data_IF_606328693119
#
_entry.id   IF_606328693119
#
_cell.length_a   1.000
_cell.length_b   1.000
_cell.length_c   1.000
_cell.angle_alpha   90.00
_cell.angle_beta   90.00
_cell.angle_gamma   90.00
#
_symmetry.space_group_name_H-M   'P 1'
#
loop_
_entity.id
_entity.type
_entity.pdbx_description
1 polymer ?
#
# COMPACT_ATOMS: atom_id res chain seq x y z
N UNK A 1 -12.31 21.94 54.94
CA UNK A 1 -10.81 21.77 54.05
C UNK A 1 -10.48 20.61 53.65
N UNK A 2 -10.75 20.53 52.67
CA UNK A 2 -10.40 19.63 51.25
C UNK A 2 -10.70 19.55 49.56
N UNK A 3 -10.15 20.27 49.18
CA UNK A 3 -9.00 20.84 47.89
C UNK A 3 -8.81 19.26 47.35
N UNK A 4 -9.55 18.83 46.76
CA UNK A 4 -8.45 17.41 45.54
C UNK A 4 -7.90 18.17 44.66
N UNK A 5 -6.76 18.34 44.97
CA UNK A 5 -5.76 18.49 43.58
C UNK A 5 -6.09 17.71 42.55
N UNK A 6 -6.38 18.13 41.66
CA UNK A 6 -6.11 17.20 40.22
C UNK A 6 -5.17 17.39 39.99
N UNK A 7 -4.64 16.02 40.01
CA UNK A 7 -2.78 16.09 39.07
C UNK A 7 -3.03 16.30 37.59
N UNK A 8 -2.45 17.38 37.32
CA UNK A 8 -2.36 17.51 35.80
C UNK A 8 -1.70 16.79 35.36
N UNK A 9 -2.16 16.06 34.53
CA UNK A 9 -1.44 14.66 33.64
C UNK A 9 -0.64 15.30 32.42
N UNK A 10 0.87 15.63 33.07
CA UNK A 10 1.66 16.36 32.29
C UNK A 10 1.63 15.68 30.44
N UNK A 11 0.92 16.23 29.78
CA UNK A 11 0.80 15.74 28.33
C UNK A 11 2.47 15.33 27.62
N UNK A 12 2.67 14.32 27.82
CA UNK A 12 3.71 13.84 26.98
C UNK A 12 3.91 14.39 25.33
N UNK A 13 5.23 14.87 25.18
CA UNK A 13 5.83 15.94 24.10
C UNK A 13 5.37 14.55 22.62
N UNK A 14 4.76 15.30 22.19
CA UNK A 14 4.26 14.20 20.64
C UNK A 14 5.60 14.57 20.11
N UNK A 15 6.19 12.67 19.63
CA UNK A 15 7.36 12.40 18.76
C UNK A 15 7.38 12.91 17.18
N UNK A 16 8.08 13.27 16.66
CA UNK A 16 8.09 13.17 15.29
C UNK A 16 7.81 11.77 14.80
N UNK A 17 6.92 11.62 13.73
CA UNK A 17 5.90 10.71 12.82
C UNK A 17 7.15 10.72 11.51
N UNK A 18 6.51 11.30 10.73
CA UNK A 18 7.11 11.64 9.33
C UNK A 18 8.32 13.03 9.31
N UNK A 19 8.40 13.38 7.95
CA UNK A 19 8.57 14.70 7.46
C UNK A 19 8.11 14.85 6.56
N UNK A 20 8.18 16.53 5.73
CA UNK A 20 7.47 17.53 4.94
C UNK A 20 8.33 16.86 4.17
N UNK A 21 7.98 17.69 2.59
CA UNK A 21 9.18 17.40 1.16
C UNK A 21 10.57 17.92 1.72
N UNK A 22 10.66 18.81 2.68
CA UNK A 22 11.53 19.85 3.31
C UNK A 22 12.53 19.31 4.33
N UNK A 23 12.07 18.09 4.64
CA UNK A 23 12.53 17.20 5.70
C UNK A 23 11.99 17.91 6.99
N UNK A 24 10.67 18.75 7.59
CA UNK A 24 10.80 18.71 8.75
C UNK A 24 9.80 17.74 9.02
N UNK A 25 9.67 17.95 10.58
CA UNK A 25 9.45 17.43 11.53
C UNK A 25 7.74 17.04 11.55
N UNK A 26 6.94 16.36 11.32
CA UNK A 26 5.56 16.34 11.07
C UNK A 26 4.80 15.43 12.65
N UNK A 27 3.77 15.91 13.23
CA UNK A 27 3.45 15.11 14.34
C UNK A 27 2.46 14.01 14.03
N UNK A 28 2.08 12.65 14.85
CA UNK A 28 0.97 12.21 14.24
C UNK A 28 0.07 12.59 15.56
N UNK A 29 -1.73 13.18 15.10
CA UNK A 29 -2.54 13.45 15.91
C UNK A 29 -3.34 11.98 15.65
N UNK A 30 -3.79 11.36 16.40
CA UNK A 30 -4.18 10.24 16.93
C UNK A 30 -5.64 10.94 16.75
N UNK A 31 -6.65 9.61 16.20
CA UNK A 31 -8.05 10.03 15.88
C UNK A 31 -9.04 8.93 15.09
N UNK A 32 -10.11 8.73 15.39
CA UNK A 32 -10.55 8.09 14.36
C UNK A 32 -10.32 8.66 12.77
N UNK A 33 -10.22 9.51 12.35
CA UNK A 33 -9.47 10.13 11.25
C UNK A 33 -7.90 10.69 11.58
N UNK A 34 -7.39 9.73 11.86
CA UNK A 34 -5.54 10.80 11.64
C UNK A 34 -5.27 11.81 11.14
N UNK A 35 -4.38 12.52 11.69
CA UNK A 35 -3.86 13.40 11.06
C UNK A 35 -2.53 13.50 11.45
N UNK A 36 -1.87 14.45 10.00
CA UNK A 36 -0.35 14.95 10.32
C UNK A 36 -0.28 16.54 10.58
N UNK A 37 0.44 16.74 11.88
CA UNK A 37 0.21 17.77 12.24
C UNK A 37 1.61 18.70 12.00
N UNK A 38 2.36 19.94 11.48
CA UNK A 38 3.44 20.49 10.78
C UNK A 38 3.38 21.85 12.49
N UNK A 39 4.61 21.85 13.04
CA UNK A 39 4.45 22.44 14.26
C UNK A 39 4.89 23.97 14.02
N UNK A 40 5.69 23.95 12.58
CA UNK A 40 5.88 25.89 13.08
C UNK A 40 4.94 26.43 11.84
N UNK A 41 4.07 25.85 10.75
CA UNK A 41 2.98 26.64 10.15
C UNK A 41 1.55 26.31 10.73
N UNK A 42 1.18 25.51 11.53
CA UNK A 42 0.26 24.92 11.82
C UNK A 42 -0.71 24.38 11.27
N UNK A 43 -0.34 23.73 9.83
CA UNK A 43 -0.71 22.91 8.66
C UNK A 43 -0.95 21.79 9.12
N UNK A 44 -2.23 21.34 8.62
CA UNK A 44 -2.58 19.41 9.06
C UNK A 44 -2.79 19.00 7.85
N UNK A 45 -2.67 17.64 7.66
CA UNK A 45 -3.18 16.80 6.35
C UNK A 45 -4.10 15.52 7.14
N UNK A 46 -4.71 15.39 6.92
CA UNK A 46 -5.71 14.06 6.87
C UNK A 46 -5.16 12.76 6.41
N UNK A 47 -4.96 11.58 7.45
CA UNK A 47 -5.07 10.41 6.85
C UNK A 47 -5.89 9.33 6.61
N UNK A 48 -5.71 8.82 5.65
CA UNK A 48 -7.07 7.62 5.84
C UNK A 48 -7.33 6.68 7.03
N UNK A 49 -8.47 6.95 7.05
CA UNK A 49 -9.07 6.42 8.07
C UNK A 49 -9.33 4.70 8.15
N UNK A 50 -10.17 4.15 8.87
CA UNK A 50 -10.38 2.67 9.19
C UNK A 50 -9.11 1.69 8.63
N UNK A 51 -8.17 1.66 9.29
CA UNK A 51 -6.75 1.34 9.13
C UNK A 51 -5.46 2.01 10.33
N UNK A 52 -4.08 1.46 10.33
CA UNK A 52 -3.10 2.22 10.82
C UNK A 52 -1.89 2.57 9.81
N UNK A 53 -1.46 3.80 10.54
CA UNK A 53 -0.58 4.71 10.01
C UNK A 53 0.26 3.88 10.56
N UNK A 54 1.99 4.13 10.25
CA UNK A 54 3.34 3.68 10.29
C UNK A 54 4.05 4.47 9.25
N UNK A 55 5.26 4.88 10.34
CA UNK A 55 6.41 5.48 9.16
C UNK A 55 6.47 4.52 8.44
N UNK A 56 6.82 4.53 7.47
CA UNK A 56 7.86 4.20 6.35
C UNK A 56 9.40 4.95 6.54
N UNK A 57 10.26 4.63 7.14
CA UNK A 57 10.95 4.95 7.60
C UNK A 57 12.06 5.61 6.15
N UNK A 58 13.08 6.74 5.97
CA UNK A 58 13.79 7.27 4.54
C UNK A 58 13.46 6.85 3.11
N UNK A 59 11.55 6.53 3.02
CA UNK A 59 11.18 6.50 1.93
C UNK A 59 10.52 7.87 1.81
N UNK A 60 10.96 8.15 0.18
CA UNK A 60 10.58 9.82 -0.03
C UNK A 60 9.45 9.63 -1.51
N UNK A 61 8.39 10.29 -1.43
CA UNK A 61 7.34 9.98 -2.40
C UNK A 61 7.81 11.02 -3.54
N UNK A 62 8.47 10.05 -4.55
CA UNK A 62 8.78 10.46 -5.94
C UNK A 62 8.15 12.30 -6.57
N UNK A 63 6.86 12.08 -6.02
CA UNK A 63 6.18 12.95 -6.67
C UNK A 63 6.45 14.24 -6.17
N UNK A 64 6.38 14.13 -4.83
CA UNK A 64 6.43 15.87 -4.35
C UNK A 64 7.09 15.93 -3.38
N UNK A 65 8.43 14.69 -2.70
CA UNK A 65 9.79 14.58 -1.92
C UNK A 65 9.01 14.63 -0.30
N UNK A 66 7.61 14.57 0.44
CA UNK A 66 6.96 13.66 1.32
C UNK A 66 7.50 12.44 1.93
N UNK A 67 7.89 12.58 3.05
CA UNK A 67 8.44 11.06 3.63
C UNK A 67 6.88 10.41 3.63
N UNK A 68 7.59 9.16 2.89
CA UNK A 68 6.15 8.19 3.01
C UNK A 68 5.97 7.58 4.73
N UNK A 69 4.08 6.53 4.56
CA UNK A 69 3.95 5.93 5.47
C UNK A 69 3.41 4.73 5.17
N UNK A 70 2.98 3.54 6.05
CA UNK A 70 2.72 2.64 5.61
C UNK A 70 1.25 2.35 6.41
N UNK A 71 0.15 2.27 5.71
CA UNK A 71 -1.30 2.28 5.46
C UNK A 71 -1.35 1.00 5.49
N UNK A 72 -2.26 0.30 6.69
CA UNK A 72 -2.76 -1.21 6.79
C UNK A 72 -4.09 -0.69 7.29
N UNK A 73 -4.79 -1.23 5.91
CA UNK A 73 -6.27 -0.99 6.58
C UNK A 73 -6.55 -2.59 7.97
N UNK A 74 -7.60 -1.99 8.10
CA UNK A 74 -8.31 -2.95 9.24
C UNK A 74 -8.58 -4.38 8.73
N UNK A 75 -9.20 -4.41 7.34
CA UNK A 75 -9.94 -5.49 7.04
C UNK A 75 -8.86 -6.61 6.65
N UNK A 76 -9.35 -8.13 6.64
CA UNK A 76 -8.44 -9.00 6.09
C UNK A 76 -8.64 -9.31 4.45
N UNK A 77 -7.42 -9.98 4.05
CA UNK A 77 -6.21 -10.31 4.46
C UNK A 77 -5.59 -9.41 5.07
N UNK A 78 -4.51 -9.25 5.69
CA UNK A 78 -3.55 -8.56 6.17
C UNK A 78 -2.95 -7.71 4.99
N UNK A 79 -2.89 -6.67 4.71
CA UNK A 79 -2.05 -5.64 3.61
C UNK A 79 -1.49 -4.59 4.17
N UNK A 80 -0.59 -4.17 3.33
CA UNK A 80 -0.08 -2.68 3.84
C UNK A 80 -0.01 -2.31 2.38
N UNK A 81 0.01 -0.86 2.24
CA UNK A 81 0.20 0.24 0.82
C UNK A 81 1.14 1.99 1.12
N UNK A 82 1.99 1.68 -0.01
CA UNK A 82 2.80 2.91 0.55
C UNK A 82 1.67 4.21 0.41
N UNK A 83 2.18 5.38 1.42
CA UNK A 83 0.88 6.33 1.45
C UNK A 83 1.75 7.66 2.15
N UNK A 84 2.21 8.66 0.52
CA UNK A 84 1.98 9.66 1.04
C UNK A 84 1.26 10.64 1.53
N UNK A 85 1.54 11.38 2.43
CA UNK A 85 0.29 11.93 3.13
C UNK A 85 -0.20 13.43 2.32
N UNK A 86 0.88 13.97 1.22
CA UNK A 86 0.73 15.41 1.02
C UNK A 86 -0.65 15.01 -0.45
N UNK A 87 0.10 14.10 -1.25
CA UNK A 87 -0.93 13.58 -1.83
C UNK A 87 -1.96 12.94 -1.80
N UNK A 88 -2.21 12.68 -0.95
CA UNK A 88 -3.39 11.57 -0.69
C UNK A 88 -4.22 12.89 0.50
N UNK A 89 -4.29 13.98 0.73
CA UNK A 89 -4.72 14.68 1.46
C UNK A 89 -5.23 15.72 0.41
N UNK A 90 -4.40 16.35 -0.83
CA UNK A 90 -4.71 16.69 -1.80
C UNK A 90 -5.58 16.14 -2.59
N UNK A 91 -5.72 14.92 -2.95
CA UNK A 91 -6.70 14.11 -3.57
C UNK A 91 -8.28 14.25 -2.91
N UNK A 92 -8.18 14.37 -1.91
CA UNK A 92 -9.57 14.85 -1.32
C UNK A 92 -10.64 16.23 -1.31
N UNK A 93 -9.73 16.93 -1.68
CA UNK A 93 -10.29 18.28 -2.04
C UNK A 93 -10.49 18.41 -3.49
N UNK A 94 -9.67 17.13 -4.49
CA UNK A 94 -10.08 17.02 -5.87
C UNK A 94 -10.84 16.21 -6.22
N UNK A 95 -11.67 16.05 -5.14
CA UNK A 95 -12.74 14.42 -5.18
C UNK A 95 -12.40 13.66 -6.18
N UNK A 96 -10.78 13.43 -6.92
CA UNK A 96 -10.14 12.70 -7.39
C UNK A 96 -9.70 11.71 -6.23
N UNK A 97 -10.32 11.16 -5.33
CA UNK A 97 -10.06 10.21 -4.22
C UNK A 97 -9.42 9.03 -4.91
N UNK A 98 -8.29 8.33 -5.50
CA UNK A 98 -8.20 7.53 -6.34
C UNK A 98 -8.78 5.93 -6.28
N UNK A 99 -10.26 5.92 -5.47
CA UNK A 99 -10.82 5.23 -6.49
C UNK A 99 -10.98 5.96 -8.13
N UNK A 100 -10.62 5.08 -8.81
CA UNK A 100 -11.28 5.33 -10.32
C UNK A 100 -12.78 4.33 -10.20
N UNK A 101 -13.52 5.37 -9.85
CA UNK A 101 -14.82 5.10 -10.61
C UNK A 101 -15.54 3.79 -10.40
N UNK A 102 -15.87 3.63 -9.26
CA UNK A 102 -17.50 2.98 -9.04
C UNK A 102 -18.14 3.61 -10.01
N UNK A 103 -18.96 3.14 -10.71
CA UNK A 103 -19.98 3.42 -11.86
C UNK A 103 -21.31 3.84 -10.96
N UNK A 104 -20.97 4.62 -10.33
CA UNK A 104 -22.46 5.15 -9.28
C UNK A 104 -21.57 6.31 -9.28
N UNK A 105 -23.03 7.15 -9.75
CA UNK A 105 -23.19 8.66 -9.32
C UNK A 105 -23.44 8.86 -7.96
N UNK A 106 -22.74 8.67 -7.11
CA UNK A 106 -22.66 9.11 -5.43
C UNK A 106 -22.16 10.59 -5.12
N UNK A 107 -22.24 11.50 -5.08
CA UNK A 107 -21.78 12.62 -4.17
C UNK A 107 -20.93 11.67 -2.74
N UNK A 108 -19.43 11.60 -3.45
CA UNK A 108 -18.27 11.09 -2.44
C UNK A 108 -18.12 11.68 -1.52
N UNK A 109 -19.04 11.54 -0.15
CA UNK A 109 -18.64 12.10 0.81
C UNK A 109 -17.38 11.78 1.78
N UNK A 110 -16.69 12.15 2.40
CA UNK A 110 -15.58 11.58 3.25
C UNK A 110 -15.91 10.43 4.12
N UNK A 111 -16.57 9.97 4.14
CA UNK A 111 -17.41 8.37 4.81
C UNK A 111 -16.87 7.47 3.65
N UNK A 112 -17.83 7.71 2.82
CA UNK A 112 -17.24 6.71 1.29
C UNK A 112 -15.59 6.74 0.63
N UNK A 113 -15.12 7.46 0.93
CA UNK A 113 -13.43 7.48 0.96
C UNK A 113 -12.62 6.75 1.99
N UNK A 114 -13.25 6.37 3.64
CA UNK A 114 -12.91 6.00 4.22
C UNK A 114 -13.29 4.38 4.69
N UNK A 115 -14.49 4.20 3.56
CA UNK A 115 -14.98 2.90 3.55
C UNK A 115 -13.96 2.00 2.16
N UNK A 116 -13.77 3.34 1.15
CA UNK A 116 -13.18 2.17 0.37
C UNK A 116 -11.28 1.93 0.83
N UNK A 117 -10.84 3.30 1.53
CA UNK A 117 -9.72 2.92 2.43
C UNK A 117 -9.30 1.93 3.35
N UNK A 118 -10.85 1.39 3.81
CA UNK A 118 -11.08 0.13 4.47
C UNK A 118 -10.63 -0.87 3.97
N UNK A 119 -10.97 -1.01 2.77
CA UNK A 119 -10.50 -2.19 1.66
C UNK A 119 -9.86 -2.51 0.76
N UNK A 120 -8.92 -1.45 0.36
CA UNK A 120 -7.69 -1.17 -0.80
C UNK A 120 -6.55 0.14 -0.32
N UNK A 121 -6.03 0.78 -1.36
CA UNK A 121 -4.55 1.16 -1.23
C UNK A 121 -5.44 2.73 -1.28
N UNK A 122 -4.87 3.39 -0.75
CA UNK A 122 -4.73 5.04 -0.57
C UNK A 122 -4.71 6.15 -1.60
N UNK A 123 -3.62 5.05 -2.58
CA UNK A 123 -3.54 5.71 -3.80
C UNK A 123 -3.78 4.76 -4.95
N UNK A 124 -3.58 5.62 -5.93
CA UNK A 124 -3.90 4.63 -7.63
C UNK A 124 -2.49 4.27 -8.29
N UNK A 125 -2.66 2.95 -9.03
CA UNK A 125 -1.52 2.18 -9.61
C UNK A 125 -0.75 2.94 -10.02
N UNK A 126 -1.32 4.37 -10.87
CA UNK A 126 -0.08 4.80 -11.00
C UNK A 126 0.58 5.87 -10.21
N UNK A 127 0.47 5.91 -9.21
CA UNK A 127 1.38 6.70 -8.10
C UNK A 127 2.60 6.45 -8.26
N UNK A 128 3.33 7.60 -8.00
CA UNK A 128 4.92 7.01 -8.32
C UNK A 128 5.57 6.18 -7.01
N UNK A 129 4.69 6.47 -6.10
CA UNK A 129 5.13 5.37 -4.77
C UNK A 129 4.41 4.19 -4.56
N UNK A 130 3.65 4.24 -5.85
CA UNK A 130 2.77 2.51 -5.87
C UNK A 130 3.26 2.11 -7.12
N UNK A 131 3.41 2.55 -8.21
CA UNK A 131 3.70 2.12 -9.52
C UNK A 131 4.97 1.09 -9.37
N UNK A 132 5.87 1.32 -9.06
CA UNK A 132 6.85 0.32 -8.73
C UNK A 132 6.81 -0.80 -8.39
N UNK A 133 5.33 -1.34 -6.97
CA UNK A 133 5.74 -2.28 -6.50
C UNK A 133 4.34 -3.20 -7.77
N UNK A 134 3.60 -2.21 -8.33
CA UNK A 134 2.58 -3.39 -9.42
C UNK A 134 2.88 -4.31 -9.91
N UNK A 135 2.65 -5.42 -9.58
CA UNK A 135 3.05 -7.00 -10.28
C UNK A 135 2.37 -6.65 -11.65
N UNK A 136 1.11 -7.28 -11.47
CA UNK A 136 -0.32 -7.42 -12.53
C UNK A 136 -1.50 -6.96 -12.19
N UNK A 137 -2.56 -7.38 -13.03
CA UNK A 137 -4.01 -7.10 -12.45
C UNK A 137 -4.51 -7.73 -11.73
N UNK A 138 -5.46 -7.56 -10.79
CA UNK A 138 -6.20 -8.81 -9.34
C UNK A 138 -6.75 -9.59 -10.39
N UNK A 139 -6.94 -10.84 -10.21
CA UNK A 139 -7.73 -11.75 -10.35
C UNK A 139 -9.54 -11.56 -10.11
N UNK A 140 -9.71 -10.86 -8.97
CA UNK A 140 -10.73 -10.67 -7.77
C UNK A 140 -11.68 -9.18 -8.94
N UNK A 141 -10.62 -7.98 -9.15
CA UNK A 141 -10.52 -6.47 -9.05
C UNK A 141 -10.34 -6.40 -10.51
N UNK A 142 -9.35 -6.99 -10.95
CA UNK A 142 -8.49 -6.16 -12.52
C UNK A 142 -9.70 -5.81 -13.76
N UNK A 143 -11.27 -5.77 -13.49
CA UNK A 143 -11.98 -5.62 -14.67
C UNK A 143 -12.12 -4.49 -14.10
N UNK A 144 -12.43 -3.72 -13.11
CA UNK A 144 -12.40 -2.57 -12.38
C UNK A 144 -11.04 -1.58 -12.10
N UNK A 145 -10.22 -2.06 -12.99
CA UNK A 145 -8.97 -1.65 -12.75
C UNK A 145 -7.59 -2.03 -11.49
N UNK A 146 -8.29 -2.83 -10.66
CA UNK A 146 -7.72 -3.41 -9.71
C UNK A 146 -6.54 -3.90 -9.92
N UNK A 147 -5.02 -4.03 -9.33
CA UNK A 147 -4.05 -4.39 -9.24
C UNK A 147 -3.38 -5.55 -8.40
N UNK A 148 -2.32 -6.45 -8.72
CA UNK A 148 -2.04 -7.05 -6.93
C UNK A 148 -0.58 -5.82 -7.07
N UNK A 149 -0.06 -5.68 -6.27
CA UNK A 149 0.88 -4.89 -5.47
C UNK A 149 1.87 -6.07 -5.02
N UNK A 150 3.23 -5.46 -4.60
CA UNK A 150 4.71 -6.23 -3.77
C UNK A 150 4.25 -5.74 -2.51
N UNK A 151 3.55 -6.58 -1.50
CA UNK A 151 3.59 -5.59 0.20
C UNK A 151 4.63 -4.94 0.30
N UNK A 152 4.62 -3.95 0.87
CA UNK A 152 5.79 -3.10 1.48
C UNK A 152 6.86 -2.77 2.30
N UNK A 153 5.57 -4.03 3.33
CA UNK A 153 6.67 -4.69 4.29
C UNK A 153 7.61 -5.65 4.33
N UNK A 154 7.71 -6.13 3.03
CA UNK A 154 8.96 -7.13 2.61
C UNK A 154 8.92 -8.38 3.13
N UNK A 155 9.85 -9.40 3.61
CA UNK A 155 10.01 -10.37 3.96
C UNK A 155 10.38 -10.50 5.24
N UNK A 156 10.33 -11.39 5.70
CA UNK A 156 10.95 -13.21 5.05
C UNK A 156 8.70 -13.73 4.54
N UNK A 157 7.59 -12.58 5.13
CA UNK A 157 6.41 -13.22 4.82
C UNK A 157 5.57 -12.25 3.73
N UNK A 158 6.59 -12.32 2.32
CA UNK A 158 6.55 -11.86 1.00
C UNK A 158 4.86 -12.14 0.92
N UNK A 159 4.11 -10.97 0.32
CA UNK A 159 2.64 -10.82 -0.03
C UNK A 159 2.42 -9.91 -1.36
N UNK A 160 1.52 -10.67 -2.23
CA UNK A 160 0.98 -9.75 -3.08
C UNK A 160 -0.35 -9.35 -3.19
N UNK A 161 -0.98 -7.79 -2.88
CA UNK A 161 -2.25 -7.63 -1.96
C UNK A 161 -2.59 -6.86 -3.06
N UNK A 162 -3.93 -7.02 -3.28
CA UNK A 162 -4.80 -6.20 -4.34
C UNK A 162 -5.30 -4.72 -3.77
N UNK A 163 -5.24 -3.62 -4.62
CA UNK A 163 -5.34 -2.12 -4.54
C UNK A 163 -6.99 -1.96 -4.73
N UNK A 164 -7.80 -2.71 -4.86
CA UNK A 164 -9.27 -3.04 -5.07
C UNK A 164 -9.76 -4.00 -4.27
N UNK A 165 -9.61 -5.15 -4.17
CA UNK A 165 -10.42 -6.41 -3.39
C UNK A 165 -9.64 -6.12 -1.83
N UNK A 166 -10.78 -7.22 -1.16
CA UNK A 166 -9.98 -8.44 0.25
C UNK A 166 -9.16 -9.52 -0.64
N UNK A 167 -8.02 -9.37 -0.95
CA UNK A 167 -7.02 -10.37 -1.44
C UNK A 167 -6.43 -10.32 -1.36
N UNK A 168 -5.31 -11.42 -1.28
CA UNK A 168 -3.71 -11.44 -1.63
C UNK A 168 -3.05 -12.87 -1.50
N UNK A 169 -2.27 -12.59 -2.22
CA UNK A 169 -1.47 -14.06 -2.26
C UNK A 169 -0.50 -14.13 -1.23
N UNK A 170 0.12 -15.46 -0.97
CA UNK A 170 0.68 -15.12 0.41
C UNK A 170 2.28 -16.27 -0.43
N UNK A 171 3.34 -15.53 -0.47
CA UNK A 171 4.18 -16.80 -0.93
C UNK A 171 4.95 -16.99 0.29
N UNK A 172 5.90 -18.46 -0.28
CA UNK A 172 6.01 -19.03 0.89
C UNK A 172 7.70 -18.28 1.63
N UNK A 173 7.83 -18.72 3.18
CA UNK A 173 8.69 -17.54 3.93
C UNK A 173 10.30 -18.01 3.60
N UNK A 174 10.29 -19.20 2.42
CA UNK A 174 11.46 -19.81 1.98
C UNK A 174 12.35 -18.42 0.79
N UNK A 175 11.61 -17.58 0.15
CA UNK A 175 11.85 -16.72 -0.47
C UNK A 175 12.56 -15.72 0.46
N UNK A 176 13.60 -15.73 -0.37
CA UNK A 176 14.78 -14.86 0.63
C UNK A 176 14.90 -12.94 0.26
N UNK A 177 14.38 -12.61 -1.16
CA UNK A 177 14.37 -11.50 -1.85
C UNK A 177 12.96 -11.56 -2.97
N UNK A 178 11.81 -10.73 -3.27
CA UNK A 178 11.11 -10.73 -4.12
C UNK A 178 11.25 -9.10 -4.94
N UNK A 179 11.27 -8.69 -5.98
CA UNK A 179 11.19 -7.59 -6.37
C UNK A 179 10.39 -7.57 -7.70
N UNK A 180 9.77 -6.61 -8.16
CA UNK A 180 8.86 -6.72 -9.43
C UNK A 180 10.25 -5.71 -10.33
N UNK A 181 9.89 -6.40 -11.40
CA UNK A 181 10.42 -6.18 -12.42
C UNK A 181 10.07 -5.12 -13.82
N UNK A 182 11.15 -5.52 -15.04
CA UNK A 182 10.42 -4.52 -16.01
C UNK A 182 8.71 -5.32 -16.59
N UNK A 183 8.04 -4.87 -17.29
CA UNK A 183 6.96 -5.15 -17.83
C UNK A 183 7.35 -6.42 -18.86
N UNK A 184 6.46 -7.82 -18.66
CA UNK A 184 6.83 -9.17 -19.18
C UNK A 184 6.20 -9.19 -20.77
N UNK A 185 5.79 -8.19 -21.64
CA UNK A 185 4.66 -8.21 -22.68
C UNK A 185 4.01 -9.09 -23.34
N UNK A 186 3.80 -9.96 -21.82
CA UNK A 186 2.08 -11.31 -21.71
C UNK A 186 1.20 -10.74 -22.06
N UNK A 187 0.43 -9.21 -21.78
CA UNK A 187 -0.35 -8.43 -21.93
C UNK A 187 -0.88 -7.70 -23.48
N UNK A 188 0.66 -7.63 -24.51
CA UNK A 188 0.20 -7.30 -25.90
C UNK A 188 -0.48 -7.68 -26.88
N UNK A 189 -1.04 -9.14 -26.00
CA UNK A 189 -2.11 -9.99 -27.32
C UNK A 189 -3.52 -9.78 -26.77
N UNK A 190 -3.81 -8.86 -25.75
CA UNK A 190 -5.55 -9.00 -24.82
C UNK A 190 -5.57 -7.42 -24.65
N UNK A 191 -4.93 -6.34 -25.56
CA UNK A 191 -5.45 -5.10 -24.58
C UNK A 191 -6.60 -4.50 -24.95
N UNK A 192 -7.21 -4.16 -24.20
CA UNK A 192 -8.47 -3.05 -24.31
C UNK A 192 -7.96 -1.74 -23.31
N UNK A 193 -8.34 -0.39 -23.66
CA UNK A 193 -8.07 0.58 -22.68
C UNK A 193 -8.34 0.14 -21.07
N UNK A 194 -7.42 0.67 -19.94
CA UNK A 194 -7.69 0.33 -18.73
C UNK A 194 -6.77 -0.76 -18.02
N UNK A 195 -6.62 -2.10 -18.69
CA UNK A 195 -6.01 -2.83 -18.12
C UNK A 195 -4.29 -2.80 -17.78
N UNK A 196 -4.11 -3.33 -16.14
CA UNK A 196 -3.21 -3.45 -15.62
C UNK A 196 -2.37 -4.37 -16.12
N UNK A 197 -1.23 -3.80 -16.83
CA UNK A 197 0.30 -4.70 -17.36
C UNK A 197 0.25 -5.40 -16.24
N UNK A 198 0.97 -6.59 -16.79
CA UNK A 198 2.01 -8.02 -16.15
C UNK A 198 3.61 -7.36 -15.93
N UNK A 199 4.04 -7.40 -15.16
CA UNK A 199 5.68 -7.40 -14.91
C UNK A 199 6.32 -8.64 -14.14
N UNK A 200 7.67 -8.99 -14.89
CA UNK A 200 8.10 -9.89 -14.13
C UNK A 200 8.49 -9.33 -12.50
N UNK A 201 8.62 -10.92 -11.58
CA UNK A 201 9.02 -10.88 -10.77
C UNK A 201 10.17 -11.51 -10.63
N UNK A 202 11.19 -10.84 -10.13
CA UNK A 202 12.41 -11.29 -9.51
C UNK A 202 12.50 -12.41 -8.53
N UNK A 203 12.64 -13.44 -8.02
CA UNK A 203 12.56 -14.22 -7.39
C UNK A 203 13.65 -14.76 -6.47
N UNK A 204 14.59 -14.57 -5.14
CA UNK A 204 15.41 -15.44 -4.88
C UNK A 204 15.18 -16.30 -3.55
N UNK A 205 15.90 -17.36 -3.81
CA UNK A 205 14.89 -18.00 -3.00
C UNK A 205 16.12 -18.40 -1.62
N UNK A 206 16.04 -19.06 -0.63
CA UNK A 206 16.70 -19.46 0.70
C UNK A 206 17.57 -20.76 -0.07
N UNK A 207 18.93 -20.89 -0.12
CA UNK A 207 19.94 -21.61 -0.88
C UNK A 207 18.91 -23.55 -0.57
N UNK A 208 19.08 -23.70 0.81
CA UNK A 208 18.53 -24.64 1.45
C UNK A 208 16.86 -25.32 1.29
N UNK A 209 16.48 -24.53 0.57
CA UNK A 209 14.71 -24.41 0.35
C UNK A 209 14.36 -24.30 -1.37
N UNK A 210 15.28 -24.34 -1.90
CA UNK A 210 15.50 -23.46 -3.06
C UNK A 210 14.22 -24.57 -3.95
N UNK A 211 13.20 -24.69 -4.86
CA UNK A 211 12.50 -25.57 -5.75
C UNK A 211 13.04 -25.36 -7.25
N UNK A 212 14.35 -24.49 -7.76
CA UNK A 212 14.82 -24.46 -8.52
C UNK A 212 15.64 -25.85 -8.61
N UNK A 213 15.31 -26.38 -9.73
CA UNK A 213 16.25 -27.62 -10.56
C UNK A 213 17.91 -27.74 -10.46
N UNK A 214 18.64 -28.30 -10.11
CA UNK A 214 20.28 -27.97 -9.90
C UNK A 214 20.80 -27.48 -9.01
N UNK A 215 20.08 -26.93 -8.06
CA UNK A 215 20.28 -25.88 -6.92
C UNK A 215 20.64 -24.46 -6.93
N UNK A 216 20.07 -23.88 -8.12
CA UNK A 216 20.23 -22.53 -8.19
C UNK A 216 19.27 -21.83 -7.45
N UNK A 217 19.22 -20.71 -7.07
CA UNK A 217 18.67 -20.29 -6.19
C UNK A 217 17.48 -18.33 -7.07
N UNK A 218 18.08 -18.03 -8.12
CA UNK A 218 17.22 -17.30 -8.83
C UNK A 218 16.47 -17.73 -9.77
N UNK A 219 15.13 -17.11 -9.71
CA UNK A 219 14.01 -17.28 -10.79
C UNK A 219 13.26 -15.99 -11.26
N UNK A 220 13.28 -16.16 -12.12
CA UNK A 220 12.55 -14.24 -13.24
C UNK A 220 11.34 -15.42 -13.80
N UNK A 221 10.29 -14.50 -13.60
CA UNK A 221 8.87 -15.20 -14.28
C UNK A 221 7.75 -14.10 -14.38
N UNK A 222 6.63 -14.73 -15.14
CA UNK A 222 5.23 -13.21 -14.97
C UNK A 222 4.33 -14.79 -14.01
N UNK A 223 3.72 -13.86 -12.95
CA UNK A 223 2.85 -14.85 -12.55
C UNK A 223 1.64 -14.84 -13.12
N UNK A 224 1.36 -14.42 -14.13
CA UNK A 224 0.37 -14.88 -15.10
C UNK A 224 0.31 -16.20 -15.84
N UNK A 225 1.52 -16.42 -16.56
CA UNK A 225 2.24 -17.40 -17.25
C UNK A 225 3.46 -18.33 -16.80
N UNK A 226 4.23 -18.22 -16.06
CA UNK A 226 5.17 -18.52 -14.50
C UNK A 226 4.46 -19.58 -14.08
N UNK A 227 4.12 -21.23 -14.17
CA UNK A 227 3.79 -22.18 -13.27
C UNK A 227 4.46 -22.50 -11.98
N UNK A 228 5.64 -22.36 -11.93
CA UNK A 228 6.13 -22.29 -10.80
C UNK A 228 5.84 -20.76 -9.51
N UNK A 229 6.00 -19.81 -10.44
CA UNK A 229 5.02 -18.54 -9.70
C UNK A 229 4.06 -19.09 -9.26
N UNK A 230 3.03 -19.60 -10.19
CA UNK A 230 1.59 -19.94 -9.85
C UNK A 230 1.56 -20.97 -8.42
N UNK A 231 2.01 -21.49 -8.85
CA UNK A 231 2.42 -23.26 -7.82
C UNK A 231 2.49 -22.57 -6.47
N UNK A 232 3.83 -21.91 -6.26
CA UNK A 232 4.25 -21.02 -5.24
C UNK A 232 3.16 -20.27 -4.51
N UNK A 233 1.72 -19.61 -4.98
CA UNK A 233 1.63 -18.76 -5.01
C UNK A 233 -0.24 -19.41 -3.84
N UNK A 234 0.10 -19.09 -2.62
CA UNK A 234 -1.21 -19.37 -1.72
C UNK A 234 -2.26 -18.14 -1.78
N UNK A 235 -3.38 -18.23 -2.01
CA UNK A 235 -4.24 -17.43 -2.13
C UNK A 235 -4.88 -17.16 -0.58
N UNK A 236 -5.07 -15.69 -0.26
CA UNK A 236 -6.02 -15.47 0.96
C UNK A 236 -6.92 -14.53 0.35
N UNK A 237 -8.44 -14.97 0.73
CA UNK A 237 -9.60 -13.82 0.45
C UNK A 237 -10.10 -13.86 1.96
N UNK A 238 -10.70 -12.55 1.92
CA UNK A 238 -12.08 -12.42 3.32
C UNK A 238 -12.93 -12.73 2.72
N UNK A 239 -13.60 -14.14 3.47
CA UNK A 239 -14.83 -14.54 3.07
C UNK A 239 -16.09 -13.13 3.13
#
# INVERSE_FOLDING_TARGET
>A
GGRGERGDAAAQPLRPFTADASGRPLLLLPGATPQLFHPSSGRLWSLPAGGSVKPHSGRICPACGFELCLFSPRAPPSRAYPLCPSCFDDSLDDGAAGIASTGADVDASAETFAAVCASGSPHGESHPAVAPLVACACPVSGREGGALLLDPRGGPEWRLVSTRASFAYRLPPFIHSLRVGAPCGCDAARGGDGVVGCRFLHVEFHRDYSPIEGGGTAHTGCLRSDELLQALCEFEEAG
#
